data_IF_672192903920
#
_entry.id   IF_672192903920
#
_cell.length_a   1.000
_cell.length_b   1.000
_cell.length_c   1.000
_cell.angle_alpha   90.00
_cell.angle_beta   90.00
_cell.angle_gamma   90.00
#
_symmetry.space_group_name_H-M   'P 1'
#
loop_
_entity.id
_entity.type
_entity.pdbx_description
1 polymer ?
#
# COMPACT_ATOMS: atom_id res chain seq x y z
N UNK A 1 7.10 -4.11 32.58
CA UNK A 1 5.51 -4.30 32.32
C UNK A 1 5.62 -4.31 30.64
N UNK A 2 6.57 -4.27 29.82
CA UNK A 2 7.14 -3.95 28.73
C UNK A 2 6.71 -5.68 27.59
N UNK A 3 6.80 -6.41 28.30
CA UNK A 3 7.11 -7.92 27.59
C UNK A 3 5.32 -9.04 27.24
N UNK A 4 4.41 -8.50 27.85
CA UNK A 4 3.36 -9.15 27.92
C UNK A 4 2.27 -8.55 26.20
N UNK A 5 2.59 -7.43 26.03
CA UNK A 5 2.03 -6.65 24.80
C UNK A 5 2.63 -7.35 23.55
N UNK A 6 4.02 -7.02 23.72
CA UNK A 6 5.21 -7.64 22.83
C UNK A 6 5.18 -9.18 22.56
N UNK A 7 4.59 -10.01 23.20
CA UNK A 7 4.61 -11.32 22.90
C UNK A 7 3.52 -11.77 22.36
N UNK A 8 1.92 -11.08 22.62
CA UNK A 8 0.65 -11.31 22.07
C UNK A 8 0.72 -10.64 20.68
N UNK A 9 1.36 -9.90 20.81
CA UNK A 9 1.80 -9.03 18.66
C UNK A 9 2.02 -9.86 18.14
N UNK A 10 3.67 -10.36 18.52
CA UNK A 10 4.35 -11.57 18.04
C UNK A 10 3.92 -12.85 17.92
N UNK A 11 2.67 -13.12 18.89
CA UNK A 11 1.73 -14.20 18.68
C UNK A 11 0.77 -14.25 17.10
N UNK A 12 0.24 -12.93 17.42
CA UNK A 12 -0.76 -12.66 15.96
C UNK A 12 -0.38 -12.44 14.81
N UNK A 13 0.42 -11.55 15.23
CA UNK A 13 1.89 -11.92 13.79
C UNK A 13 2.02 -12.94 12.80
N UNK A 14 2.76 -13.80 13.91
CA UNK A 14 2.72 -15.41 13.08
C UNK A 14 1.74 -15.80 13.14
N UNK A 15 0.61 -15.60 13.30
CA UNK A 15 -0.85 -16.39 12.56
C UNK A 15 -1.22 -15.52 11.37
N UNK A 16 -1.00 -14.45 11.36
CA UNK A 16 -1.53 -13.70 10.00
C UNK A 16 -0.63 -14.33 8.88
N UNK A 17 0.77 -14.29 9.21
CA UNK A 17 1.43 -14.66 8.64
C UNK A 17 1.30 -16.30 8.17
N UNK A 18 0.92 -17.03 8.89
CA UNK A 18 1.04 -18.14 8.32
C UNK A 18 -0.58 -18.25 7.80
N UNK A 19 -1.62 -17.46 8.18
CA UNK A 19 -2.76 -17.29 7.08
C UNK A 19 -2.45 -16.88 5.82
N UNK A 20 -1.36 -15.71 5.82
CA UNK A 20 -1.39 -15.45 4.38
C UNK A 20 -0.46 -16.85 3.57
N UNK A 21 0.68 -17.23 3.90
CA UNK A 21 1.00 -19.08 3.67
C UNK A 21 0.00 -20.05 3.12
N UNK A 22 -1.17 -19.95 3.90
CA UNK A 22 -1.90 -20.63 3.67
C UNK A 22 -2.82 -20.38 2.33
N UNK A 23 -3.42 -18.79 2.48
CA UNK A 23 -4.33 -17.98 1.01
C UNK A 23 -3.03 -18.25 0.10
N UNK A 24 -2.30 -18.15 0.19
CA UNK A 24 -1.34 -18.10 -0.98
C UNK A 24 0.04 -18.60 -1.09
N UNK A 25 0.48 -20.47 -1.10
CA UNK A 25 1.51 -20.66 -0.63
C UNK A 25 2.95 -20.68 -1.62
N UNK A 26 2.93 -19.21 -2.52
CA UNK A 26 4.06 -18.60 -3.40
C UNK A 26 4.25 -17.42 -2.50
N UNK A 27 3.81 -17.27 -1.25
CA UNK A 27 4.91 -16.55 -0.83
C UNK A 27 5.38 -16.50 -0.08
N UNK A 28 7.08 -16.99 -0.49
CA UNK A 28 8.00 -17.46 -0.14
C UNK A 28 9.01 -16.50 0.91
N UNK A 29 8.39 -14.89 0.66
CA UNK A 29 8.96 -14.23 1.83
C UNK A 29 8.52 -14.29 3.28
N UNK A 30 7.24 -15.31 3.38
CA UNK A 30 6.59 -15.35 4.69
C UNK A 30 8.10 -16.31 5.28
N UNK A 31 8.40 -17.42 4.69
CA UNK A 31 9.23 -18.57 4.70
C UNK A 31 10.37 -18.38 5.87
N UNK A 32 11.02 -17.08 5.80
CA UNK A 32 12.07 -16.60 6.60
C UNK A 32 11.81 -16.36 7.97
N UNK A 33 10.55 -16.33 8.30
CA UNK A 33 9.90 -15.76 9.47
C UNK A 33 8.79 -16.63 10.04
N UNK A 34 8.47 -17.54 9.31
CA UNK A 34 7.80 -18.76 9.97
C UNK A 34 9.08 -19.93 10.85
N UNK A 35 9.87 -20.03 9.82
CA UNK A 35 10.53 -20.82 9.88
C UNK A 35 12.61 -20.56 11.09
N UNK A 36 12.49 -18.92 10.77
CA UNK A 36 13.66 -19.07 11.57
C UNK A 36 13.61 -18.00 13.17
N UNK A 37 14.08 -18.01 13.61
CA UNK A 37 14.59 -17.52 15.95
C UNK A 37 14.22 -16.47 15.48
N UNK A 38 13.37 -16.43 16.79
CA UNK A 38 13.26 -14.78 17.90
C UNK A 38 13.82 -13.44 16.79
N UNK A 39 14.88 -13.57 16.37
CA UNK A 39 15.12 -11.95 16.13
C UNK A 39 14.26 -12.02 14.98
N UNK A 40 14.87 -12.65 13.84
CA UNK A 40 14.14 -12.24 12.30
C UNK A 40 12.95 -11.89 12.27
N UNK A 41 11.84 -12.92 13.24
CA UNK A 41 10.09 -12.05 14.33
C UNK A 41 10.45 -10.98 14.26
N UNK A 42 11.19 -10.45 15.41
CA UNK A 42 11.36 -9.70 15.73
C UNK A 42 11.50 -7.78 15.21
N UNK A 43 12.43 -7.98 14.02
CA UNK A 43 12.86 -7.81 13.11
C UNK A 43 11.57 -7.65 11.75
N UNK A 44 10.90 -8.42 11.46
CA UNK A 44 9.69 -8.06 11.40
C UNK A 44 8.45 -7.29 11.53
N UNK A 45 8.44 -8.10 12.78
CA UNK A 45 6.91 -7.18 13.62
C UNK A 45 7.52 -5.19 13.67
N UNK A 46 8.50 -5.59 13.81
CA UNK A 46 9.07 -3.82 14.40
C UNK A 46 8.85 -3.20 12.80
N UNK A 47 8.99 -3.76 11.50
CA UNK A 47 8.51 -3.09 10.58
C UNK A 47 7.28 -3.27 9.76
N UNK A 48 6.46 -4.38 10.62
CA UNK A 48 5.19 -4.32 10.34
C UNK A 48 4.82 -3.01 11.22
N UNK A 49 4.69 -3.20 12.04
CA UNK A 49 4.35 -2.09 13.51
C UNK A 49 4.44 -0.42 12.47
N UNK A 50 5.65 -0.23 11.76
CA UNK A 50 6.29 1.11 11.54
C UNK A 50 5.59 1.24 10.05
N UNK A 51 5.36 0.62 9.82
CA UNK A 51 4.88 0.37 8.06
C UNK A 51 3.21 0.54 8.24
N UNK A 52 2.79 0.11 9.49
CA UNK A 52 1.20 0.41 9.91
C UNK A 52 1.66 1.62 10.01
N UNK A 53 1.91 2.45 10.68
CA UNK A 53 2.06 3.95 11.12
C UNK A 53 2.18 4.71 9.77
N UNK A 54 3.04 4.47 9.38
CA UNK A 54 3.23 5.30 7.53
C UNK A 54 2.37 5.15 6.92
N UNK A 55 1.99 4.10 6.63
CA UNK A 55 0.91 3.81 5.83
C UNK A 55 -0.52 4.28 6.22
N UNK A 56 -0.63 4.68 7.59
CA UNK A 56 -1.96 5.11 8.45
C UNK A 56 -3.00 3.98 8.21
N UNK A 57 -2.20 2.47 8.22
CA UNK A 57 -3.50 1.48 8.59
C UNK A 57 -3.99 1.53 9.63
N UNK A 58 -5.32 0.86 10.02
CA UNK A 58 -5.95 0.39 11.23
C UNK A 58 -5.44 -0.66 12.03
N UNK A 59 -4.99 -1.57 11.29
CA UNK A 59 -4.31 -3.04 11.44
C UNK A 59 -3.12 -3.66 10.85
N UNK A 60 -2.35 -4.27 11.78
CA UNK A 60 -1.10 -4.79 11.10
C UNK A 60 -1.70 -5.81 10.19
N UNK A 61 -2.67 -6.27 9.84
CA UNK A 61 -3.14 -7.53 8.81
C UNK A 61 -3.29 -6.95 7.80
N UNK A 62 -3.89 -5.32 7.89
CA UNK A 62 -3.80 -5.09 6.08
C UNK A 62 -2.50 -4.08 6.16
N UNK A 63 -1.65 -4.19 6.70
CA UNK A 63 -0.31 -3.94 6.10
C UNK A 63 0.53 -5.28 5.88
N UNK A 64 -0.10 -6.24 6.05
CA UNK A 64 0.70 -7.86 6.27
C UNK A 64 -0.02 -7.94 4.56
N UNK A 65 -1.22 -7.74 4.76
CA UNK A 65 -1.83 -7.77 2.86
C UNK A 65 -1.65 -6.82 1.54
N UNK A 66 -1.01 -5.81 2.54
CA UNK A 66 -0.22 -5.37 1.18
C UNK A 66 1.28 -5.50 0.85
N UNK A 67 2.09 -5.80 1.92
CA UNK A 67 3.15 -6.34 1.93
C UNK A 67 3.10 -7.92 0.75
N UNK A 68 2.12 -8.60 0.95
CA UNK A 68 1.45 -9.64 0.23
C UNK A 68 1.97 -9.96 -1.21
N UNK A 69 1.31 -8.20 -1.29
CA UNK A 69 0.72 -7.82 -2.65
C UNK A 69 1.64 -7.52 -3.34
N UNK A 70 2.56 -6.68 -2.50
CA UNK A 70 4.03 -5.47 -2.87
C UNK A 70 5.03 -6.29 -1.67
N UNK A 71 5.72 -7.45 -1.92
CA UNK A 71 6.88 -7.48 -1.10
C UNK A 71 7.94 -6.48 -1.10
N UNK A 72 8.35 -5.95 -2.14
CA UNK A 72 9.52 -4.40 -2.24
C UNK A 72 9.35 -3.76 -1.09
N UNK A 73 7.78 -3.47 -0.68
CA UNK A 73 7.97 -2.61 0.43
C UNK A 73 8.50 -2.82 1.60
N UNK A 74 8.69 -4.10 1.70
CA UNK A 74 9.72 -4.40 2.86
C UNK A 74 11.17 -3.76 2.63
N UNK A 75 11.84 -3.73 1.23
CA UNK A 75 13.22 -2.83 1.06
C UNK A 75 13.05 -1.71 0.98
N UNK A 76 12.10 -0.82 1.39
CA UNK A 76 11.71 0.49 1.35
C UNK A 76 12.56 1.13 2.79
N UNK A 77 13.14 2.40 2.75
CA UNK A 77 13.89 2.78 3.94
C UNK A 77 12.36 3.73 4.51
N UNK A 78 12.57 4.17 5.89
CA UNK A 78 10.96 4.61 6.37
C UNK A 78 10.41 5.97 5.78
N UNK A 79 11.81 6.84 5.78
CA UNK A 79 11.51 8.39 4.70
C UNK A 79 10.82 8.03 3.49
N UNK A 80 11.25 7.17 2.22
CA UNK A 80 11.32 6.72 1.11
C UNK A 80 9.76 6.70 1.26
N UNK A 81 8.93 6.14 1.90
CA UNK A 81 7.63 5.38 2.57
C UNK A 81 6.68 7.11 2.40
N UNK A 82 7.68 7.36 4.06
CA UNK A 82 6.73 8.64 4.30
C UNK A 82 6.79 9.56 2.86
N UNK A 83 7.93 9.80 2.21
CA UNK A 83 7.72 10.81 1.04
C UNK A 83 6.93 10.59 -0.11
N UNK A 84 6.68 8.96 -0.51
CA UNK A 84 5.03 8.84 -1.62
C UNK A 84 4.18 9.45 -0.87
N UNK A 85 3.99 8.62 0.45
CA UNK A 85 2.37 8.59 1.38
C UNK A 85 2.21 10.78 1.24
N UNK A 86 3.27 11.24 1.69
CA UNK A 86 2.91 12.50 1.54
C UNK A 86 2.82 12.91 0.09
N UNK A 87 3.65 12.25 -0.85
CA UNK A 87 3.49 12.59 -2.28
C UNK A 87 1.71 12.63 -3.10
N UNK A 88 1.23 11.43 -2.23
CA UNK A 88 0.23 10.97 -2.24
C UNK A 88 -0.92 11.85 -1.79
N UNK A 89 -0.80 12.08 -0.71
CA UNK A 89 -1.41 13.66 0.49
C UNK A 89 -1.36 14.64 -0.65
N UNK A 90 -0.50 14.96 -0.94
CA UNK A 90 -0.34 16.46 -1.83
C UNK A 90 -1.05 16.76 -3.39
N UNK A 91 -1.09 15.39 -4.07
CA UNK A 91 -1.91 14.79 -5.19
C UNK A 91 -3.34 14.39 -4.93
N UNK A 92 -3.84 14.24 -3.39
CA UNK A 92 -5.21 13.79 -3.64
C UNK A 92 -5.40 14.19 -1.95
N UNK A 93 -5.51 15.24 -1.54
CA UNK A 93 -5.70 16.46 0.24
C UNK A 93 -6.54 15.34 0.31
N UNK A 94 -7.92 15.78 0.14
CA UNK A 94 -9.26 15.17 0.52
C UNK A 94 -9.23 13.21 0.62
N UNK A 95 -8.36 12.76 0.03
CA UNK A 95 -8.49 11.57 -0.19
C UNK A 95 -8.09 10.23 1.07
N UNK A 96 -9.11 9.29 0.87
CA UNK A 96 -8.21 8.26 1.76
C UNK A 96 -7.30 7.56 1.53
N UNK A 97 -6.21 8.08 1.75
CA UNK A 97 -4.85 7.39 1.41
C UNK A 97 -4.66 6.00 2.00
N UNK A 98 -4.97 5.70 3.48
CA UNK A 98 -4.47 4.06 3.41
C UNK A 98 -5.71 2.99 2.52
N UNK A 99 -7.19 3.98 1.98
CA UNK A 99 -8.07 2.85 1.49
C UNK A 99 -7.17 3.26 0.12
N UNK A 100 -6.21 3.70 -0.28
CA UNK A 100 -6.01 3.68 -2.23
C UNK A 100 -5.20 2.97 -1.61
N UNK A 101 -4.39 2.94 -0.39
CA UNK A 101 -2.47 2.22 -0.90
C UNK A 101 -3.39 0.89 -0.40
N UNK A 102 -4.50 0.45 0.17
CA UNK A 102 -5.04 -1.01 0.64
C UNK A 102 -5.22 -1.27 -1.01
N UNK A 103 -5.91 -0.89 -1.94
CA UNK A 103 -6.13 -1.33 -2.93
C UNK A 103 -5.36 -1.43 -4.02
N UNK A 104 -4.45 -0.49 -3.79
CA UNK A 104 -3.19 -0.32 -4.82
C UNK A 104 -1.65 0.17 -4.10
N UNK A 105 -0.79 -1.22 -3.61
CA UNK A 105 -0.29 -1.09 -2.84
C UNK A 105 1.36 -0.66 -3.77
N UNK A 106 0.74 -0.63 -5.59
CA UNK A 106 2.12 -0.32 -6.19
C UNK A 106 2.26 1.37 -6.21
N UNK A 107 1.86 2.03 -5.59
CA UNK A 107 2.23 3.68 -5.22
C UNK A 107 2.73 3.56 -4.75
N UNK A 108 2.98 2.67 -3.56
CA UNK A 108 4.39 3.13 -2.05
C UNK A 108 5.29 2.12 -3.09
N UNK A 109 4.83 0.82 -3.60
CA UNK A 109 5.99 -0.18 -3.64
C UNK A 109 6.89 0.14 -5.28
N UNK A 110 6.44 0.96 -5.91
CA UNK A 110 7.00 1.22 -7.25
C UNK A 110 7.98 2.69 -6.93
N UNK A 111 9.25 2.86 -8.02
CA UNK A 111 10.55 2.96 -7.72
C UNK A 111 10.00 4.65 -8.31
N UNK A 112 9.48 4.80 -9.05
CA UNK A 112 8.66 6.15 -9.71
C UNK A 112 7.70 6.72 -8.39
N UNK A 113 8.13 8.30 -8.25
CA UNK A 113 7.12 9.07 -8.19
C UNK A 113 5.44 8.80 -8.54
N UNK A 114 4.84 8.52 -7.33
CA UNK A 114 3.20 8.28 -7.75
C UNK A 114 3.17 9.38 -8.46
N UNK A 115 2.83 10.78 -8.14
CA UNK A 115 2.31 12.07 -8.26
C UNK A 115 1.51 11.84 -9.87
N UNK A 116 2.45 11.80 -10.91
CA UNK A 116 2.43 12.20 -12.30
C UNK A 116 1.14 10.80 -12.54
N UNK A 117 1.38 9.89 -12.01
CA UNK A 117 0.54 8.93 -12.47
C UNK A 117 -1.13 8.84 -11.31
N UNK A 118 -1.26 9.70 -10.36
CA UNK A 118 -2.26 10.22 -9.97
C UNK A 118 -3.05 11.34 -10.35
N UNK A 119 -2.26 12.41 -11.22
CA UNK A 119 -2.45 13.63 -11.69
C UNK A 119 -3.18 12.95 -13.30
N UNK A 120 -3.01 12.02 -13.79
CA UNK A 120 -3.14 11.35 -15.11
C UNK A 120 -4.50 10.60 -14.72
N UNK A 121 -4.80 10.04 -13.78
CA UNK A 121 -6.29 9.64 -13.22
C UNK A 121 -7.28 10.73 -12.64
N UNK A 122 -6.67 11.98 -12.12
CA UNK A 122 -7.42 12.88 -11.78
C UNK A 122 -8.15 13.44 -13.18
N UNK A 123 -7.34 13.86 -14.13
CA UNK A 123 -7.48 14.16 -15.01
C UNK A 123 -8.21 13.71 -16.26
N UNK A 124 -8.15 12.48 -16.31
CA UNK A 124 -9.13 11.16 -16.51
C UNK A 124 -10.53 11.32 -15.99
N UNK A 125 -10.24 11.33 -14.51
CA UNK A 125 -11.79 11.52 -14.00
C UNK A 125 -12.41 12.74 -14.54
N UNK A 126 -11.87 13.66 -14.22
CA UNK A 126 -12.38 15.01 -14.94
C UNK A 126 -13.08 14.98 -16.54
N UNK A 127 -12.69 14.28 -17.18
CA UNK A 127 -12.87 14.63 -18.35
C UNK A 127 -14.50 13.38 -18.65
N UNK A 128 -14.55 12.44 -17.69
CA UNK A 128 -15.48 11.65 -18.11
C UNK A 128 -16.60 12.25 -17.16
N UNK A 129 -16.39 13.21 -15.78
CA UNK A 129 -17.60 14.15 -15.22
C UNK A 129 -17.15 15.71 -15.46
N UNK A 130 -17.76 15.96 -16.55
CA UNK A 130 -17.13 17.68 -16.68
C UNK A 130 -18.44 17.93 -15.61
N UNK A 131 -17.72 19.24 -15.20
CA UNK A 131 -18.67 20.18 -14.22
C UNK A 131 -18.10 20.31 -13.08
N UNK A 132 -18.17 18.99 -12.11
CA UNK A 132 -17.68 19.15 -11.03
C UNK A 132 -16.80 19.16 -10.76
N UNK A 133 -16.22 19.51 -9.59
CA UNK A 133 -14.81 19.27 -8.91
C UNK A 133 -14.17 18.22 -8.27
N UNK A 134 -12.79 17.63 -8.69
CA UNK A 134 -12.70 15.99 -8.72
C UNK A 134 -12.30 15.71 -7.43
N UNK A 135 -12.24 16.63 -6.25
CA UNK A 135 -12.07 16.06 -5.07
C UNK A 135 -14.00 15.96 -4.31
N UNK A 136 -14.96 16.64 -5.10
CA UNK A 136 -16.17 16.35 -4.95
C UNK A 136 -16.56 15.09 -5.51
N UNK A 137 -15.93 14.79 -6.94
CA UNK A 137 -16.31 13.50 -7.07
C UNK A 137 -16.02 12.16 -6.35
N UNK A 138 -14.48 11.97 -5.84
CA UNK A 138 -14.04 10.93 -5.30
C UNK A 138 -14.96 10.89 -3.62
N UNK A 139 -15.76 12.23 -3.29
CA UNK A 139 -16.51 12.33 -2.10
C UNK A 139 -17.84 11.58 -2.56
N UNK A 140 -18.19 11.54 -3.88
CA UNK A 140 -19.98 11.19 -4.25
C UNK A 140 -20.25 9.95 -3.72
N UNK A 141 -19.73 8.96 -3.26
CA UNK A 141 -19.80 7.81 -2.81
C UNK A 141 -19.14 6.57 -3.26
N UNK A 142 -19.11 5.12 -2.57
CA UNK A 142 -18.40 3.95 -3.02
C UNK A 142 -18.29 3.66 -4.33
N UNK A 143 -19.07 3.96 -4.89
CA UNK A 143 -19.10 3.79 -6.83
C UNK A 143 -17.75 5.03 -7.37
N UNK A 144 -17.86 5.87 -7.15
CA UNK A 144 -17.19 7.05 -8.05
C UNK A 144 -16.03 6.77 -7.11
N UNK A 145 -15.77 6.15 -6.37
CA UNK A 145 -14.46 6.24 -5.46
C UNK A 145 -13.51 4.88 -6.11
N UNK A 146 -14.44 3.72 -6.68
CA UNK A 146 -14.48 2.44 -7.61
C UNK A 146 -13.61 2.62 -8.57
N UNK A 147 -14.23 3.13 -9.52
CA UNK A 147 -14.35 4.26 -10.54
C UNK A 147 -12.67 5.03 -10.48
N UNK A 148 -12.33 5.67 -9.46
CA UNK A 148 -10.99 6.22 -9.25
C UNK A 148 -9.87 5.36 -9.27
N UNK A 149 -10.22 4.34 -8.82
CA UNK A 149 -9.12 3.29 -8.14
C UNK A 149 -8.46 2.82 -9.45
N UNK A 150 -9.90 2.10 -10.34
CA UNK A 150 -9.15 1.32 -11.51
C UNK A 150 -9.19 2.47 -12.70
N UNK A 151 -9.44 3.68 -12.63
CA UNK A 151 -8.70 4.55 -13.85
C UNK A 151 -7.40 4.96 -13.25
N UNK A 152 -6.80 4.92 -12.12
CA UNK A 152 -5.61 4.78 -11.45
C UNK A 152 -4.96 3.85 -12.03
N UNK A 153 -5.34 2.42 -12.05
CA UNK A 153 -5.16 1.16 -12.87
C UNK A 153 -4.26 1.24 -14.10
N UNK A 154 -5.26 1.41 -14.72
CA UNK A 154 -5.14 1.86 -16.59
C UNK A 154 -4.03 2.85 -16.02
N UNK A 155 -3.72 4.07 -15.40
CA UNK A 155 -2.71 5.00 -15.24
C UNK A 155 -1.55 4.50 -15.20
N UNK A 156 -1.59 3.57 -14.13
CA UNK A 156 0.19 2.73 -13.75
C UNK A 156 0.51 1.81 -15.14
N UNK A 157 -0.37 1.10 -15.69
CA UNK A 157 -0.26 0.12 -16.69
C UNK A 157 0.70 1.35 -17.73
N UNK A 158 0.05 2.35 -18.23
CA UNK A 158 0.93 3.10 -19.03
C UNK A 158 1.85 4.20 -18.76
N UNK A 159 2.19 4.20 -17.60
CA UNK A 159 3.73 4.55 -16.78
C UNK A 159 4.37 3.54 -17.24
N UNK A 160 4.17 2.08 -16.80
CA UNK A 160 5.80 1.72 -16.88
C UNK A 160 5.57 0.91 -18.27
N UNK A 161 4.65 0.84 -19.04
CA UNK A 161 4.55 1.04 -20.88
C UNK A 161 6.24 2.36 -21.59
N UNK A 162 5.62 3.35 -20.70
CA UNK A 162 6.40 4.46 -20.97
C UNK A 162 7.85 4.62 -20.48
N UNK A 163 7.88 3.87 -19.14
CA UNK A 163 8.95 3.60 -18.99
C UNK A 163 10.19 2.18 -18.72
N UNK A 164 9.74 1.33 -19.96
CA UNK A 164 10.36 0.49 -20.28
C UNK A 164 10.64 0.18 -21.42
N UNK A 165 10.10 1.16 -22.75
CA UNK A 165 10.30 1.39 -23.92
C UNK A 165 9.14 2.00 -24.64
N UNK A 166 9.45 3.00 -24.98
CA UNK A 166 9.18 3.42 -26.46
C UNK A 166 10.16 3.53 -27.12
N UNK A 167 10.40 2.73 -27.62
CA UNK A 167 11.33 2.85 -28.95
C UNK A 167 10.35 2.16 -30.40
#
# INVERSE_FOLDING_TARGET
MKDKTSYTLARQLRSDLARVQELDPRCDWVLPYLEDSTHSERLLLGKVVLLTDLLGMETPLRTIEIIRERPEILRLEPEEVVRRVMALKQAIPSGNIPGILFLRPSLVASQSDPGPTIERALRKMARIMPGIPVERQLHRGAGAWRSFVEILRDSEGASAFRARGGR
#
